data_IF_938600411646
#
_entry.id   IF_938600411646
#
_cell.length_a   1.000
_cell.length_b   1.000
_cell.length_c   1.000
_cell.angle_alpha   90.00
_cell.angle_beta   90.00
_cell.angle_gamma   90.00
#
_symmetry.space_group_name_H-M   'P 1'
#
loop_
_entity.id
_entity.type
_entity.pdbx_description
1 polymer ?
#
# COMPACT_ATOMS: atom_id res chain seq x y z
N UNK A 1 -36.75 58.07 30.62
CA UNK A 1 -36.78 57.73 32.10
C UNK A 1 -36.50 56.35 32.67
N UNK A 2 -35.43 55.83 33.25
CA UNK A 2 -35.31 54.64 33.88
C UNK A 2 -35.22 53.52 32.75
N UNK A 3 -34.17 52.83 33.45
CA UNK A 3 -33.55 51.62 32.98
C UNK A 3 -34.12 50.60 34.11
N UNK A 4 -34.71 48.80 33.88
CA UNK A 4 -34.11 48.45 34.62
C UNK A 4 -33.18 46.89 33.99
N UNK A 5 -32.26 46.45 34.74
CA UNK A 5 -31.63 45.28 34.22
C UNK A 5 -32.61 43.82 35.27
N UNK A 6 -32.75 42.81 34.40
CA UNK A 6 -32.70 41.81 35.42
C UNK A 6 -32.29 40.44 34.74
N UNK A 7 -31.18 40.11 35.56
CA UNK A 7 -30.62 38.66 35.68
C UNK A 7 -31.50 37.62 35.95
N UNK A 8 -31.52 36.65 34.87
CA UNK A 8 -32.12 35.35 35.45
C UNK A 8 -30.96 34.54 35.59
N UNK A 9 -30.76 34.33 36.88
CA UNK A 9 -30.58 32.81 37.46
C UNK A 9 -31.11 31.78 37.15
N UNK A 10 -30.73 30.51 36.81
CA UNK A 10 -31.10 29.41 35.91
C UNK A 10 -30.85 28.58 37.41
N UNK A 11 -31.69 28.26 38.47
CA UNK A 11 -31.46 27.31 39.16
C UNK A 11 -31.54 25.89 38.32
N UNK A 12 -30.73 24.62 38.81
CA UNK A 12 -30.74 23.55 38.27
C UNK A 12 -30.98 22.36 39.06
N UNK A 13 -32.35 22.03 39.39
CA UNK A 13 -32.90 21.78 40.15
C UNK A 13 -32.77 20.04 40.48
N UNK A 14 -32.06 19.29 41.21
CA UNK A 14 -31.33 18.07 41.25
C UNK A 14 -32.92 17.25 41.17
N UNK A 15 -33.65 16.50 40.63
CA UNK A 15 -34.95 15.67 40.94
C UNK A 15 -34.03 14.44 41.32
N UNK A 16 -34.03 14.03 42.79
CA UNK A 16 -33.58 12.50 43.36
C UNK A 16 -34.44 11.59 43.14
N UNK A 17 -33.78 10.46 42.54
CA UNK A 17 -34.57 9.88 42.42
C UNK A 17 -34.29 8.77 43.09
N UNK A 18 -34.88 8.35 44.61
CA UNK A 18 -34.37 6.87 45.39
C UNK A 18 -34.94 5.38 44.37
N UNK A 19 -33.68 4.71 44.14
CA UNK A 19 -33.47 3.95 43.80
C UNK A 19 -34.03 2.34 44.78
N UNK A 20 -34.87 1.77 45.04
CA UNK A 20 -35.08 0.54 45.81
C UNK A 20 -33.70 -0.37 45.64
N UNK A 21 -32.71 -0.34 46.17
CA UNK A 21 -31.78 -1.52 45.93
C UNK A 21 -32.54 -3.41 46.22
N UNK A 22 -32.81 -3.55 45.48
CA UNK A 22 -32.66 -5.38 45.38
C UNK A 22 -31.05 -5.77 45.03
N UNK A 23 -31.38 -7.09 45.91
CA UNK A 23 -29.48 -7.37 46.29
C UNK A 23 -29.30 -8.51 45.18
N UNK A 24 -28.31 -7.95 44.39
CA UNK A 24 -28.38 -8.38 43.16
C UNK A 24 -27.09 -7.67 42.28
N UNK A 25 -26.17 -6.29 42.96
CA UNK A 25 -25.38 -5.63 42.28
C UNK A 25 -24.27 -6.71 42.09
N UNK A 26 -24.34 -6.99 40.36
CA UNK A 26 -23.00 -7.24 39.86
C UNK A 26 -22.05 -6.08 39.84
N UNK A 27 -20.84 -6.26 40.34
CA UNK A 27 -19.57 -5.53 40.41
C UNK A 27 -19.99 -4.37 39.06
N UNK A 28 -20.14 -2.54 39.41
CA UNK A 28 -19.73 -1.86 37.96
C UNK A 28 -18.92 -2.03 37.57
N UNK A 29 -18.26 -2.78 36.95
CA UNK A 29 -16.65 -2.50 35.57
C UNK A 29 -17.09 -0.92 35.93
N UNK A 30 -15.71 -0.61 36.63
CA UNK A 30 -14.87 0.71 35.94
C UNK A 30 -14.90 0.93 34.74
N UNK A 31 -15.67 1.93 33.62
CA UNK A 31 -15.89 2.11 32.74
C UNK A 31 -15.31 3.10 32.81
N UNK A 32 -12.99 2.89 32.58
CA UNK A 32 -12.28 3.74 32.36
C UNK A 32 -12.78 5.31 31.30
N UNK A 33 -12.98 5.92 31.24
CA UNK A 33 -12.81 7.21 30.21
C UNK A 33 -11.67 7.50 29.79
N UNK A 34 -12.07 6.59 28.56
CA UNK A 34 -10.55 7.52 27.54
C UNK A 34 -11.14 8.88 27.03
N UNK A 35 -10.08 9.43 27.57
CA UNK A 35 -10.27 10.89 27.01
C UNK A 35 -9.75 11.06 25.64
N UNK A 36 -10.70 11.80 25.11
CA UNK A 36 -10.39 12.19 23.52
C UNK A 36 -8.67 12.92 23.62
N UNK A 37 -8.15 12.25 21.91
CA UNK A 37 -6.63 13.08 22.05
C UNK A 37 -6.62 14.62 21.86
N UNK A 38 -5.49 15.25 22.21
CA UNK A 38 -5.76 16.82 22.00
C UNK A 38 -5.87 17.07 20.17
N UNK A 39 -6.68 17.94 20.11
CA UNK A 39 -6.34 18.62 18.21
C UNK A 39 -5.34 19.60 18.57
N UNK A 40 -4.90 20.08 16.98
CA UNK A 40 -4.12 20.94 16.72
C UNK A 40 -3.75 21.27 15.21
N UNK A 41 -4.19 22.57 14.97
CA UNK A 41 -3.96 22.77 14.01
C UNK A 41 -2.83 23.12 13.23
N UNK A 42 -2.18 22.57 11.54
CA UNK A 42 -0.77 22.82 11.50
C UNK A 42 -0.46 23.89 10.31
N UNK A 43 -1.28 24.97 10.20
CA UNK A 43 -1.37 26.06 9.65
C UNK A 43 -0.06 26.83 10.33
N UNK A 44 -0.43 26.58 11.52
CA UNK A 44 0.92 27.42 12.55
C UNK A 44 2.11 27.26 12.00
N UNK A 45 2.66 25.93 11.27
CA UNK A 45 3.80 25.68 11.08
C UNK A 45 4.93 26.20 9.77
N UNK A 46 3.25 27.21 9.01
CA UNK A 46 4.25 27.32 7.62
C UNK A 46 4.26 29.14 7.55
N UNK A 47 4.05 29.57 9.12
CA UNK A 47 4.64 30.61 9.08
C UNK A 47 6.22 30.97 8.85
N UNK A 48 6.03 32.80 8.83
CA UNK A 48 7.52 33.07 7.60
C UNK A 48 8.96 32.86 7.86
N UNK A 49 8.48 32.48 9.43
CA UNK A 49 9.89 31.85 10.22
C UNK A 49 9.83 30.57 9.57
N UNK A 50 10.38 29.97 8.73
CA UNK A 50 9.78 28.35 8.69
C UNK A 50 10.84 27.81 9.60
N UNK A 51 10.32 27.19 10.65
CA UNK A 51 11.39 26.00 11.67
C UNK A 51 12.06 25.05 10.34
N UNK A 52 13.70 24.64 10.38
CA UNK A 52 13.84 23.76 10.52
C UNK A 52 13.61 22.32 10.06
N UNK A 53 13.07 22.30 11.95
CA UNK A 53 13.14 21.31 11.95
C UNK A 53 10.95 21.21 12.54
N UNK A 54 10.18 19.90 11.98
CA UNK A 54 8.46 20.46 12.61
C UNK A 54 8.59 19.14 13.36
N UNK A 55 8.20 19.19 14.59
CA UNK A 55 7.80 18.25 15.55
C UNK A 55 6.35 17.87 16.00
N UNK A 56 5.76 16.51 15.44
CA UNK A 56 4.56 16.29 15.73
C UNK A 56 4.46 15.25 16.76
N UNK A 57 3.87 15.69 17.95
CA UNK A 57 4.31 14.48 19.27
C UNK A 57 2.91 13.74 19.03
N UNK A 58 3.49 12.66 19.95
CA UNK A 58 2.71 11.51 20.10
C UNK A 58 1.35 11.72 20.41
N UNK A 59 0.34 11.14 20.63
CA UNK A 59 -1.27 11.02 21.29
C UNK A 59 -2.07 11.99 20.87
N UNK A 60 -1.83 12.50 19.78
CA UNK A 60 -1.73 13.94 19.42
C UNK A 60 -2.36 13.53 18.17
N UNK A 61 -3.74 14.60 17.47
CA UNK A 61 -4.37 14.69 16.34
C UNK A 61 -3.85 16.02 15.80
N UNK A 62 -3.76 16.08 14.68
CA UNK A 62 -3.17 17.11 13.82
C UNK A 62 -4.07 17.14 12.95
N UNK A 63 -4.22 18.79 12.06
CA UNK A 63 -5.45 18.85 11.14
C UNK A 63 -4.60 20.04 10.21
N UNK A 64 -4.63 19.15 8.75
CA UNK A 64 -4.47 20.23 8.21
C UNK A 64 -5.00 20.23 6.80
N UNK A 65 -5.64 21.61 6.77
CA UNK A 65 -6.79 22.05 5.54
C UNK A 65 -6.24 22.78 4.39
N UNK A 66 -4.49 23.25 4.49
CA UNK A 66 -4.32 24.10 3.42
C UNK A 66 -4.54 23.43 2.28
N UNK A 67 -4.78 24.48 0.75
CA UNK A 67 -4.35 23.80 -0.43
C UNK A 67 -3.25 23.55 -1.23
N UNK A 68 -2.05 24.08 -0.08
CA UNK A 68 -0.90 23.55 -0.62
C UNK A 68 0.02 22.71 0.01
N UNK A 69 0.96 21.70 -0.40
CA UNK A 69 1.48 21.50 -0.21
C UNK A 69 2.41 21.06 1.36
N UNK A 70 1.86 20.71 2.27
CA UNK A 70 2.88 20.53 3.52
C UNK A 70 4.41 20.11 3.14
N UNK A 71 5.26 21.12 2.90
CA UNK A 71 6.79 20.72 2.30
C UNK A 71 7.78 20.89 2.91
N UNK A 72 8.36 19.71 2.85
CA UNK A 72 10.19 19.99 3.68
C UNK A 72 11.21 19.74 2.41
N UNK A 73 11.88 20.89 2.47
CA UNK A 73 12.83 20.93 1.33
C UNK A 73 14.27 20.79 2.22
N UNK A 74 15.84 20.63 1.59
CA UNK A 74 16.68 20.64 2.00
C UNK A 74 17.22 21.28 3.10
N UNK A 75 17.39 20.22 4.02
CA UNK A 75 17.90 20.40 5.51
C UNK A 75 16.78 20.91 6.17
N UNK A 76 15.43 20.56 5.94
CA UNK A 76 14.15 20.46 7.07
C UNK A 76 13.86 19.47 7.32
N UNK A 77 13.24 19.00 8.39
CA UNK A 77 12.98 17.68 8.76
C UNK A 77 11.39 17.71 9.08
N UNK A 78 10.65 16.70 8.90
CA UNK A 78 9.30 16.78 9.40
C UNK A 78 9.58 15.19 10.45
N UNK A 79 9.78 15.30 11.65
CA UNK A 79 9.39 14.17 12.41
C UNK A 79 8.09 14.11 13.16
N UNK A 80 7.45 12.79 13.59
CA UNK A 80 6.69 12.58 13.54
C UNK A 80 6.51 11.30 14.70
N UNK A 81 5.95 11.64 15.79
CA UNK A 81 6.00 10.09 17.26
C UNK A 81 5.18 9.28 16.80
N UNK A 82 4.97 7.96 17.26
CA UNK A 82 4.08 7.02 17.39
C UNK A 82 3.02 7.64 17.74
N UNK A 83 1.88 6.98 17.03
CA UNK A 83 0.42 7.19 17.63
C UNK A 83 -0.13 8.52 17.49
N UNK A 84 0.54 9.66 16.46
CA UNK A 84 0.01 10.96 16.19
C UNK A 84 -0.75 10.37 14.74
N UNK A 85 -1.87 11.43 14.93
CA UNK A 85 -2.96 11.07 14.00
C UNK A 85 -2.75 12.17 13.18
N UNK A 86 -3.03 12.62 11.70
CA UNK A 86 -2.80 13.80 11.25
C UNK A 86 -3.92 13.81 9.88
N UNK A 87 -5.10 14.50 9.99
CA UNK A 87 -6.36 14.21 9.13
C UNK A 87 -5.65 15.90 8.03
N UNK A 88 -5.84 15.42 6.68
CA UNK A 88 -5.42 16.27 5.55
C UNK A 88 -7.21 16.49 4.96
N UNK A 89 -7.19 17.86 4.65
CA UNK A 89 -8.33 18.32 3.72
C UNK A 89 -7.95 17.87 2.47
N UNK A 90 -9.01 17.69 1.49
CA UNK A 90 -9.34 17.07 0.02
C UNK A 90 -8.15 17.73 -0.95
N UNK A 91 -7.47 18.98 -0.66
CA UNK A 91 -6.36 19.23 -1.70
C UNK A 91 -4.97 19.44 -1.10
N UNK A 92 -4.92 18.74 0.40
CA UNK A 92 -3.75 19.37 0.87
C UNK A 92 -3.04 17.95 0.73
N UNK A 93 -1.61 17.87 0.79
CA UNK A 93 -0.72 16.77 0.48
C UNK A 93 0.79 17.62 1.48
N UNK A 94 1.51 16.01 2.03
CA UNK A 94 2.91 16.06 2.24
C UNK A 94 3.84 16.28 1.03
N UNK A 95 4.44 17.04 0.83
CA UNK A 95 6.08 16.77 -0.37
C UNK A 95 7.81 16.77 0.51
N UNK A 96 7.87 16.02 0.19
CA UNK A 96 9.30 16.10 0.72
C UNK A 96 10.28 16.15 -0.29
N UNK A 97 11.15 16.96 -0.22
CA UNK A 97 11.71 17.40 -1.88
C UNK A 97 13.29 16.80 -1.20
N UNK A 98 13.80 16.49 -2.53
CA UNK A 98 15.30 16.19 -2.75
C UNK A 98 16.37 17.20 -1.24
N UNK A 99 16.75 16.47 0.17
CA UNK A 99 17.31 16.72 0.92
C UNK A 99 16.44 17.30 2.15
N UNK A 100 15.39 17.10 1.93
CA UNK A 100 14.33 16.86 3.23
C UNK A 100 14.15 15.87 3.73
N UNK A 101 13.88 15.37 5.11
CA UNK A 101 14.02 14.51 5.81
C UNK A 101 12.02 14.80 6.21
N UNK A 102 11.70 12.88 5.98
CA UNK A 102 10.40 12.27 6.80
C UNK A 102 11.33 11.47 7.68
N UNK A 103 10.69 11.74 9.13
CA UNK A 103 10.84 10.60 9.98
C UNK A 103 8.57 10.23 10.80
N UNK A 104 8.98 9.41 10.19
CA UNK A 104 7.46 8.68 10.89
C UNK A 104 7.79 7.36 11.37
N UNK A 105 7.69 7.22 12.77
CA UNK A 105 8.06 5.85 13.39
C UNK A 105 6.89 5.69 14.24
N UNK A 106 5.92 4.54 14.16
CA UNK A 106 4.78 4.28 14.91
C UNK A 106 5.43 2.90 15.08
N UNK A 107 4.45 2.06 15.82
CA UNK A 107 5.36 0.77 16.74
C UNK A 107 4.05 0.28 16.45
N UNK A 108 3.71 -1.51 16.36
CA UNK A 108 2.67 -2.24 15.84
C UNK A 108 1.32 -1.46 17.46
N UNK A 109 1.58 -1.58 18.01
CA UNK A 109 0.35 -0.71 19.27
C UNK A 109 -0.13 0.65 18.79
N UNK A 110 1.09 1.43 18.57
CA UNK A 110 0.94 3.13 18.22
C UNK A 110 1.18 3.08 16.82
N UNK A 111 0.55 2.99 15.75
CA UNK A 111 0.72 3.75 14.30
C UNK A 111 0.90 4.89 14.29
N UNK A 112 1.57 5.49 13.43
CA UNK A 112 1.16 7.54 12.72
C UNK A 112 0.38 6.37 11.57
N UNK A 113 -1.20 7.67 11.51
CA UNK A 113 -1.81 7.77 10.52
C UNK A 113 -1.90 8.83 10.00
N UNK A 114 -1.78 9.04 8.54
CA UNK A 114 -2.41 10.25 8.17
C UNK A 114 -3.84 9.43 7.45
N UNK A 115 -4.60 10.67 7.64
CA UNK A 115 -6.40 9.94 7.03
C UNK A 115 -6.52 11.75 6.61
N UNK A 116 -7.82 11.12 6.34
CA UNK A 116 -9.04 12.65 5.18
C UNK A 116 -9.54 13.29 6.84
N UNK A 117 -9.54 14.57 6.24
CA UNK A 117 -10.42 14.86 7.78
C UNK A 117 -12.18 15.41 7.29
N UNK A 118 -12.58 14.64 6.26
CA UNK A 118 -13.63 14.30 6.14
C UNK A 118 -14.35 13.84 7.02
N UNK A 119 -15.73 13.63 7.26
CA UNK A 119 -16.54 13.54 8.31
C UNK A 119 -16.57 11.61 7.48
N UNK A 120 -16.58 10.62 8.18
CA UNK A 120 -16.92 9.41 8.30
C UNK A 120 -18.25 8.89 7.66
N UNK A 121 -17.96 8.39 6.23
CA UNK A 121 -18.72 7.89 5.17
C UNK A 121 -18.84 8.81 3.59
N UNK A 122 -17.53 9.33 3.39
CA UNK A 122 -16.92 10.12 2.55
C UNK A 122 -16.21 9.25 1.73
N UNK A 123 -16.58 8.25 1.18
CA UNK A 123 -15.88 6.78 0.25
C UNK A 123 -15.50 7.47 -0.62
N UNK A 124 -15.62 8.49 -1.16
CA UNK A 124 -14.42 8.42 -2.34
C UNK A 124 -13.81 9.92 -2.65
N UNK A 125 -13.86 11.01 -1.49
CA UNK A 125 -12.77 11.99 -1.41
C UNK A 125 -11.62 11.01 -0.47
N UNK A 126 -10.59 11.80 -1.45
CA UNK A 126 -9.10 12.02 -1.08
C UNK A 126 -8.04 13.18 -0.77
N UNK A 127 -7.42 12.85 -0.13
CA UNK A 127 -6.18 13.97 -0.11
C UNK A 127 -5.00 14.03 -1.07
N UNK A 128 -3.86 14.51 -1.34
CA UNK A 128 -3.07 14.50 -2.34
C UNK A 128 -2.04 13.36 -1.95
N UNK A 129 -2.41 12.91 -0.30
CA UNK A 129 -1.36 11.89 -0.13
C UNK A 129 0.37 12.11 0.23
N UNK A 130 1.47 11.29 -0.18
CA UNK A 130 2.91 11.88 0.28
C UNK A 130 3.42 11.44 -0.66
N UNK A 131 4.05 12.68 -1.41
CA UNK A 131 5.50 12.31 -1.94
C UNK A 131 6.87 12.25 -1.03
N UNK A 132 7.55 11.35 -1.57
CA UNK A 132 8.83 11.75 -1.18
C UNK A 132 10.26 11.55 -2.34
N UNK A 133 11.02 12.45 -2.74
CA UNK A 133 11.81 13.00 -3.38
C UNK A 133 13.04 12.79 -3.22
N UNK A 134 14.05 11.72 -3.02
CA UNK A 134 15.11 11.24 -3.00
C UNK A 134 16.21 11.91 -3.97
N UNK A 135 17.93 11.61 -3.62
CA UNK A 135 18.51 12.07 -4.78
C UNK A 135 19.64 10.45 -5.75
N UNK A 136 18.57 9.62 -5.30
CA UNK A 136 19.25 8.42 -6.04
C UNK A 136 18.90 8.30 -6.88
N UNK A 137 18.73 7.36 -8.58
CA UNK A 137 18.44 7.21 -9.86
C UNK A 137 16.93 7.42 -10.08
N UNK A 138 16.76 8.08 -10.95
CA UNK A 138 15.54 8.61 -11.84
C UNK A 138 16.12 8.62 -13.29
N UNK A 139 15.91 7.36 -13.85
CA UNK A 139 15.85 7.48 -15.43
C UNK A 139 15.37 8.16 -16.26
N UNK A 140 14.68 9.13 -15.66
CA UNK A 140 13.57 10.27 -16.16
C UNK A 140 14.49 10.85 -16.32
N UNK A 141 15.23 11.60 -15.37
CA UNK A 141 15.70 12.83 -15.09
C UNK A 141 17.00 13.02 -15.06
N UNK A 142 18.00 12.03 -14.20
CA UNK A 142 19.03 11.67 -14.20
C UNK A 142 19.47 10.23 -14.26
N UNK A 143 20.38 10.01 -14.83
CA UNK A 143 20.90 8.48 -14.74
C UNK A 143 22.34 8.38 -13.51
N UNK A 144 22.70 9.82 -13.02
CA UNK A 144 23.41 10.01 -11.67
C UNK A 144 22.71 10.54 -10.63
N UNK A 145 22.91 9.63 -9.41
CA UNK A 145 22.48 9.90 -8.08
C UNK A 145 23.22 9.47 -7.01
N UNK A 146 23.19 10.24 -5.87
CA UNK A 146 23.14 9.19 -5.33
C UNK A 146 22.77 7.77 -4.68
N UNK A 147 22.76 6.64 -4.03
CA UNK A 147 22.34 5.63 -4.33
C UNK A 147 21.95 5.32 -2.76
N UNK A 148 23.00 5.60 -2.37
CA UNK A 148 23.05 5.73 -0.77
C UNK A 148 22.05 6.77 0.16
N UNK A 149 21.03 8.04 -0.71
CA UNK A 149 20.77 9.00 -0.05
C UNK A 149 19.48 8.67 0.79
N UNK A 150 19.64 9.36 1.74
CA UNK A 150 18.45 9.41 3.11
C UNK A 150 17.81 10.39 2.89
N UNK A 151 16.44 10.00 2.93
CA UNK A 151 15.31 10.91 2.38
C UNK A 151 14.12 10.38 4.19
N UNK A 152 14.63 9.55 4.95
CA UNK A 152 14.42 9.62 6.61
C UNK A 152 13.76 8.09 6.72
N UNK A 153 12.84 8.04 7.34
CA UNK A 153 12.13 6.60 7.90
C UNK A 153 10.39 6.79 7.78
N UNK A 154 10.18 5.74 7.56
CA UNK A 154 8.14 5.47 7.52
C UNK A 154 8.13 3.98 7.78
N UNK A 155 7.92 4.46 9.52
CA UNK A 155 7.53 2.59 9.61
C UNK A 155 6.17 2.47 10.68
N UNK A 156 5.48 1.61 10.31
CA UNK A 156 4.04 1.50 11.31
C UNK A 156 3.35 2.84 11.13
N UNK A 157 3.05 3.12 9.68
CA UNK A 157 2.05 4.12 9.08
C UNK A 157 0.77 3.93 8.22
N UNK A 158 -0.09 4.54 8.41
CA UNK A 158 -1.27 4.16 7.58
C UNK A 158 -1.44 5.24 6.97
N UNK A 159 -1.19 5.24 5.44
CA UNK A 159 -1.90 6.44 4.36
C UNK A 159 -3.28 5.81 4.07
N UNK A 160 -4.07 6.62 4.80
CA UNK A 160 -5.77 6.30 4.33
C UNK A 160 -6.49 7.02 3.49
N UNK A 161 -6.89 6.70 2.12
CA UNK A 161 -7.52 7.72 1.29
C UNK A 161 -6.74 8.32 0.43
N UNK A 162 -4.69 8.08 0.51
CA UNK A 162 -4.46 8.67 -0.31
C UNK A 162 -3.35 7.90 -1.02
N UNK A 163 -2.58 7.99 -1.89
CA UNK A 163 -1.35 7.24 -2.41
C UNK A 163 0.08 7.44 -1.92
N UNK A 164 1.25 6.85 -2.02
CA UNK A 164 2.53 6.90 -1.17
C UNK A 164 2.83 7.10 -3.09
N UNK A 165 3.65 7.88 -2.87
CA UNK A 165 4.83 7.98 -3.74
C UNK A 165 6.15 8.71 -3.50
N UNK A 166 6.84 7.90 -4.04
CA UNK A 166 8.90 7.53 -3.76
C UNK A 166 9.30 7.65 -5.30
N UNK A 167 10.25 8.73 -5.46
CA UNK A 167 11.01 9.22 -6.60
C UNK A 167 12.02 9.36 -6.12
N UNK A 168 13.20 9.01 -6.77
CA UNK A 168 15.04 8.72 -6.58
C UNK A 168 14.85 8.50 -5.11
N UNK A 169 14.36 7.94 -4.30
CA UNK A 169 14.87 7.30 -3.03
C UNK A 169 15.97 6.36 -2.82
N UNK A 170 16.89 6.81 -1.98
CA UNK A 170 18.34 5.99 -1.81
C UNK A 170 18.33 5.03 -0.98
N UNK A 171 19.14 3.95 -0.65
CA UNK A 171 19.05 2.55 -0.03
C UNK A 171 19.43 3.40 1.90
N UNK A 172 19.51 4.40 2.19
CA UNK A 172 19.55 4.84 3.38
C UNK A 172 18.38 5.59 3.76
N UNK A 173 17.66 5.08 3.15
CA UNK A 173 15.86 5.71 3.32
C UNK A 173 15.45 3.89 4.14
N UNK A 174 14.51 3.89 4.89
CA UNK A 174 13.91 3.09 5.33
C UNK A 174 11.92 3.20 5.12
N UNK A 175 11.61 2.28 4.74
CA UNK A 175 9.94 2.12 4.37
C UNK A 175 10.14 0.68 4.95
N UNK A 176 9.01 0.56 5.98
CA UNK A 176 8.66 -0.74 6.97
C UNK A 176 7.48 -0.55 7.11
N UNK A 177 6.99 -1.78 7.07
CA UNK A 177 5.35 -1.90 7.43
C UNK A 177 4.26 -0.53 7.45
N UNK A 178 3.99 -0.06 6.05
CA UNK A 178 3.16 0.78 5.83
C UNK A 178 2.30 0.26 4.97
N UNK A 179 1.03 0.66 5.47
CA UNK A 179 -0.09 0.30 4.51
C UNK A 179 -0.70 2.13 4.04
N UNK A 180 -1.08 1.40 2.89
CA UNK A 180 -1.91 1.98 2.13
C UNK A 180 -3.15 1.68 1.56
N UNK A 181 -4.06 2.44 2.17
CA UNK A 181 -5.70 1.98 1.94
C UNK A 181 -6.78 3.11 1.59
N UNK A 182 -7.86 2.63 0.50
CA UNK A 182 -9.32 3.04 0.36
C UNK A 182 -8.52 4.72 -0.68
N UNK A 183 -7.41 4.74 -1.46
CA UNK A 183 -7.32 5.41 -2.40
C UNK A 183 -8.45 5.36 -3.66
N UNK A 184 -8.54 6.70 -3.95
CA UNK A 184 -9.88 6.73 -4.72
C UNK A 184 -9.20 6.85 -6.42
N UNK A 185 -8.63 7.62 -6.66
CA UNK A 185 -7.78 7.76 -8.23
C UNK A 185 -6.60 7.19 -8.41
N UNK A 186 -5.69 7.33 -7.24
CA UNK A 186 -4.60 7.05 -6.94
C UNK A 186 -3.54 5.87 -7.08
N UNK A 187 -2.40 5.51 -7.67
CA UNK A 187 -1.69 4.17 -7.43
C UNK A 187 -1.68 4.16 -5.78
N UNK A 188 -1.76 3.25 -5.16
CA UNK A 188 -1.39 3.02 -4.01
C UNK A 188 0.26 3.12 -3.39
N UNK A 189 0.93 2.53 -3.85
CA UNK A 189 2.00 2.85 -3.80
C UNK A 189 3.29 3.07 -5.42
N UNK A 190 3.78 4.04 -5.64
CA UNK A 190 4.42 4.51 -6.57
C UNK A 190 5.67 4.58 -6.72
N UNK A 191 6.85 3.84 -6.84
CA UNK A 191 8.36 3.85 -6.68
C UNK A 191 8.95 4.08 -7.99
N UNK A 192 9.08 5.32 -8.42
CA UNK A 192 9.81 5.82 -10.00
C UNK A 192 11.77 5.90 -9.22
N UNK A 193 12.06 4.90 -9.67
CA UNK A 193 13.46 4.86 -9.88
C UNK A 193 13.85 4.57 -8.17
N UNK A 194 14.99 4.77 -7.69
CA UNK A 194 15.97 4.22 -6.32
C UNK A 194 16.46 3.36 -6.21
N UNK A 195 16.91 3.11 -5.11
CA UNK A 195 18.05 2.12 -4.40
C UNK A 195 17.02 1.86 -3.10
N UNK A 196 16.17 1.96 -2.00
CA UNK A 196 15.84 1.64 -1.53
C UNK A 196 15.39 0.33 -1.23
N UNK A 197 15.31 -0.10 0.05
CA UNK A 197 14.73 -1.72 0.10
C UNK A 197 13.43 -1.79 1.63
N UNK A 198 12.25 -1.53 0.37
CA UNK A 198 11.16 -1.44 1.58
C UNK A 198 10.58 -3.25 1.89
N UNK A 199 9.75 -3.87 2.81
CA UNK A 199 9.04 -4.85 3.49
C UNK A 199 8.30 -4.69 3.98
N UNK A 200 6.92 -5.41 4.04
CA UNK A 200 5.90 -5.75 4.70
C UNK A 200 5.08 -4.29 4.62
N UNK A 201 5.24 -4.11 3.34
CA UNK A 201 4.03 -3.26 2.53
C UNK A 201 2.70 -3.82 2.30
N UNK A 202 1.63 -3.01 2.45
CA UNK A 202 -0.22 -3.41 2.59
C UNK A 202 -0.75 -2.02 1.40
N UNK A 203 -1.30 -2.85 0.41
CA UNK A 203 -2.17 -1.64 -0.13
C UNK A 203 -3.58 -2.76 -0.14
N UNK A 204 -4.59 -1.96 0.19
CA UNK A 204 -5.89 -2.54 0.59
C UNK A 204 -6.78 -1.61 0.01
N UNK A 205 -7.96 -2.08 -0.90
CA UNK A 205 -8.79 -1.58 -1.29
C UNK A 205 -8.62 -0.14 -2.06
N UNK A 206 -7.25 -0.29 -2.89
CA UNK A 206 -6.63 0.60 -3.94
C UNK A 206 -8.00 0.85 -4.97
N UNK A 207 -9.02 2.36 -4.76
CA UNK A 207 -9.25 2.34 -6.45
C UNK A 207 -8.46 2.92 -7.17
N UNK A 208 -7.29 3.26 -7.47
CA UNK A 208 -6.75 3.37 -8.37
C UNK A 208 -6.32 2.65 -9.37
N UNK A 209 -5.79 2.55 -10.47
CA UNK A 209 -5.37 1.81 -11.22
C UNK A 209 -4.05 0.28 -11.25
N UNK A 210 -3.45 0.78 -10.12
CA UNK A 210 -2.45 -0.04 -9.27
C UNK A 210 -2.39 0.04 -8.17
N UNK A 211 -1.54 -1.32 -7.88
CA UNK A 211 -1.66 -1.42 -6.18
C UNK A 211 -0.32 -0.85 -5.92
N UNK A 212 0.88 -1.55 -6.54
CA UNK A 212 2.16 -1.14 -6.61
C UNK A 212 2.91 -1.71 -7.98
N UNK A 213 2.83 0.14 -8.11
CA UNK A 213 3.32 0.62 -9.18
C UNK A 213 5.23 0.62 -9.50
N UNK A 214 6.12 0.14 -9.95
CA UNK A 214 7.66 -0.05 -10.25
C UNK A 214 7.71 0.36 -11.40
N UNK A 215 9.05 1.69 -11.37
CA UNK A 215 9.11 2.36 -12.70
C UNK A 215 10.88 3.06 -12.80
N UNK A 216 11.01 3.54 -13.72
CA UNK A 216 11.99 4.73 -14.12
C UNK A 216 13.28 4.32 -13.50
N UNK A 217 13.54 2.76 -13.23
CA UNK A 217 15.06 2.34 -13.31
C UNK A 217 15.19 2.30 -11.73
N UNK A 218 14.33 1.60 -10.62
CA UNK A 218 14.34 1.18 -9.59
C UNK A 218 14.77 -0.45 -9.60
N UNK A 219 15.83 -0.40 -8.54
CA UNK A 219 16.82 -1.15 -8.25
C UNK A 219 16.77 -2.27 -6.68
N UNK A 220 15.94 -1.95 -6.33
CA UNK A 220 16.19 -2.13 -4.97
C UNK A 220 15.60 -3.64 -4.47
N UNK A 221 15.74 -4.27 -3.43
CA UNK A 221 14.99 -5.20 -2.57
C UNK A 221 13.79 -4.91 -2.29
N UNK A 222 12.58 -5.85 -2.27
CA UNK A 222 11.59 -5.95 -1.64
C UNK A 222 11.18 -7.19 -1.02
N UNK A 223 10.73 -7.16 -0.25
CA UNK A 223 10.03 -8.78 0.72
C UNK A 223 8.68 -8.33 1.47
N UNK A 224 7.90 -9.58 1.92
CA UNK A 224 6.64 -9.11 2.20
C UNK A 224 6.04 -8.15 1.81
N UNK A 225 4.88 -8.37 0.53
CA UNK A 225 3.92 -7.47 -0.06
C UNK A 225 2.89 -8.01 -0.42
N UNK A 226 1.94 -7.14 0.21
CA UNK A 226 0.32 -7.80 0.20
C UNK A 226 -0.39 -6.18 -0.91
N UNK A 227 -1.05 -7.15 -2.35
CA UNK A 227 -1.67 -6.33 -2.47
C UNK A 227 -2.98 -7.07 -2.30
N UNK A 228 -4.34 -6.25 -1.95
CA UNK A 228 -5.10 -6.82 -1.65
C UNK A 228 -6.42 -5.78 -2.37
N UNK A 229 -6.83 -6.28 -3.16
CA UNK A 229 -8.54 -5.63 -4.43
C UNK A 229 -9.18 -5.89 -4.05
N UNK A 230 -10.01 -4.68 -3.20
CA UNK A 230 -11.31 -5.14 -3.07
C UNK A 230 -12.33 -4.83 -4.43
N UNK A 231 -13.36 -5.78 -4.27
CA UNK A 231 -14.43 -5.58 -5.84
C UNK A 231 -15.26 -4.50 -5.59
N UNK A 232 -15.89 -3.89 -4.75
CA UNK A 232 -16.36 -2.54 -4.85
C UNK A 232 -15.73 -1.53 -4.96
N UNK A 233 -13.97 -1.44 -4.75
CA UNK A 233 -13.27 -0.28 -4.62
C UNK A 233 -12.36 -0.76 -6.38
N UNK A 234 -13.42 -0.21 -7.24
CA UNK A 234 -12.53 -0.54 -8.56
C UNK A 234 -12.24 0.85 -9.43
N UNK A 235 -10.89 1.44 -9.68
CA UNK A 235 -11.12 2.30 -10.96
C UNK A 235 -12.39 2.61 -11.61
N UNK A 236 -12.93 3.61 -11.87
CA UNK A 236 -13.76 4.24 -12.99
C UNK A 236 -13.32 3.83 -14.12
N UNK A 237 -12.85 2.89 -14.54
CA UNK A 237 -11.87 2.74 -16.04
C UNK A 237 -13.30 2.82 -17.22
N UNK A 238 -13.56 3.73 -17.91
CA UNK A 238 -13.95 4.71 -18.79
C UNK A 238 -12.94 4.04 -19.88
N UNK A 239 -11.68 3.43 -20.02
CA UNK A 239 -11.04 3.37 -21.17
C UNK A 239 -10.51 1.95 -20.96
N UNK A 240 -10.74 1.13 -22.03
CA UNK A 240 -10.14 -0.80 -22.03
C UNK A 240 -8.77 -0.88 -22.05
N UNK A 241 -8.27 0.17 -22.57
CA UNK A 241 -6.58 0.71 -22.05
C UNK A 241 -6.36 0.74 -21.03
N UNK A 242 -6.74 0.95 -20.07
CA UNK A 242 -6.21 1.14 -18.71
C UNK A 242 -6.21 -0.13 -17.87
N UNK A 243 -4.60 0.02 -17.72
CA UNK A 243 -3.81 -1.30 -16.74
C UNK A 243 -4.81 -1.38 -15.62
N UNK A 244 -5.53 -2.44 -15.03
CA UNK A 244 -5.75 -3.05 -13.75
C UNK A 244 -4.72 -3.75 -13.22
N UNK A 245 -4.12 -3.43 -12.20
CA UNK A 245 -2.82 -4.52 -11.77
C UNK A 245 -2.56 -4.22 -10.26
N UNK A 246 -2.27 -5.64 -9.60
CA UNK A 246 -2.10 -5.50 -7.96
C UNK A 246 -0.65 -5.01 -8.37
N UNK A 247 0.58 -5.62 -8.75
CA UNK A 247 1.46 -5.02 -9.43
C UNK A 247 1.83 -4.94 -10.88
N UNK A 248 2.21 -3.30 -11.03
CA UNK A 248 2.74 -3.24 -12.26
C UNK A 248 4.37 -2.59 -12.51
N UNK A 249 5.10 -3.42 -13.08
CA UNK A 249 6.33 -3.40 -13.20
C UNK A 249 6.56 -3.06 -14.82
N UNK A 250 7.41 -1.65 -14.97
CA UNK A 250 7.74 -1.16 -16.51
C UNK A 250 9.26 -0.04 -16.14
N UNK A 251 10.07 -0.09 -17.27
CA UNK A 251 11.26 0.75 -17.03
C UNK A 251 10.86 1.92 -17.27
N UNK A 252 10.94 2.76 -18.32
CA UNK A 252 10.51 4.22 -18.51
C UNK A 252 9.48 4.41 -19.34
N UNK A 253 8.17 4.56 -18.81
CA UNK A 253 6.90 5.10 -19.94
C UNK A 253 7.22 5.47 -21.10
N UNK A 254 7.97 6.47 -20.77
CA UNK A 254 8.30 7.63 -22.09
C UNK A 254 9.39 7.29 -22.91
N UNK A 255 10.63 6.39 -22.89
CA UNK A 255 11.57 5.63 -23.32
C UNK A 255 12.48 4.44 -22.89
N UNK A 256 11.58 3.56 -23.60
CA UNK A 256 12.10 1.87 -23.14
C UNK A 256 13.45 1.57 -22.86
N UNK A 257 14.27 2.50 -23.10
CA UNK A 257 16.03 1.75 -23.60
C UNK A 257 16.55 2.88 -22.41
N UNK A 258 16.06 3.68 -21.62
CA UNK A 258 16.55 4.26 -20.14
C UNK A 258 17.38 3.54 -19.21
N UNK A 259 18.39 4.28 -18.64
CA UNK A 259 19.07 3.09 -17.68
C UNK A 259 19.77 4.47 -16.45
N UNK A 260 19.35 3.70 -15.27
CA UNK A 260 19.20 2.30 -15.15
C UNK A 260 17.80 1.48 -15.62
N UNK A 261 17.79 -0.17 -16.14
CA UNK A 261 16.85 -0.64 -16.17
C UNK A 261 15.88 -0.62 -15.07
N UNK A 262 14.96 -0.83 -15.01
CA UNK A 262 14.27 -1.09 -13.71
C UNK A 262 14.40 -2.88 -13.45
N UNK A 263 14.67 -2.47 -12.30
CA UNK A 263 15.13 -4.07 -11.87
C UNK A 263 15.16 -4.24 -10.29
N UNK A 264 13.51 -4.36 -9.80
CA UNK A 264 13.25 -4.75 -8.38
C UNK A 264 13.85 -6.45 -8.34
N UNK A 265 14.20 -6.75 -7.33
CA UNK A 265 14.56 -8.32 -6.60
C UNK A 265 13.60 -8.20 -5.56
N UNK A 266 12.56 -9.03 -5.58
CA UNK A 266 11.32 -9.32 -4.71
C UNK A 266 11.21 -10.75 -4.55
N UNK A 267 10.67 -11.33 -3.39
CA UNK A 267 10.25 -12.30 -2.46
C UNK A 267 9.06 -11.97 -1.68
N UNK A 268 8.16 -13.13 -1.62
CA UNK A 268 7.07 -13.02 -0.78
C UNK A 268 5.82 -11.88 -1.18
N UNK A 269 5.75 -11.89 -2.33
CA UNK A 269 4.51 -11.13 -2.51
C UNK A 269 3.44 -12.10 -2.51
N UNK A 270 2.22 -11.33 -2.24
CA UNK A 270 0.88 -12.42 -2.01
C UNK A 270 0.17 -10.93 -2.99
N UNK A 271 -0.53 -11.47 -4.11
CA UNK A 271 -1.18 -10.36 -4.78
C UNK A 271 -2.87 -10.98 -4.70
N UNK A 272 -3.96 -10.61 -3.96
CA UNK A 272 -5.34 -10.79 -3.88
C UNK A 272 -5.84 -9.84 -4.59
N UNK A 273 -7.13 -10.59 -5.95
CA UNK A 273 -7.53 -10.03 -6.73
C UNK A 273 -9.36 -9.95 -6.40
N UNK A 274 -10.41 -9.41 -6.79
CA UNK A 274 -11.71 -9.20 -6.16
C UNK A 274 -12.58 -10.97 -6.62
N UNK A 275 -11.77 -11.84 -6.76
CA UNK A 275 -12.03 -13.25 -6.70
C UNK A 275 -13.37 -13.36 -7.45
N UNK A 276 -13.50 -12.74 -8.81
CA UNK A 276 -14.74 -12.95 -10.05
C UNK A 276 -15.91 -12.25 -9.27
N UNK A 277 -15.59 -11.46 -8.36
CA UNK A 277 -16.90 -10.80 -7.99
C UNK A 277 -16.73 -9.19 -8.79
N UNK A 278 -17.74 -9.40 -9.09
CA UNK A 278 -18.02 -7.88 -9.63
C UNK A 278 -19.52 -6.95 -9.10
N UNK A 279 -18.95 -6.49 -7.90
CA UNK A 279 -19.66 -5.93 -7.08
C UNK A 279 -19.38 -4.11 -7.16
N UNK A 280 -20.91 -3.48 -7.65
CA UNK A 280 -21.03 -2.40 -7.63
C UNK A 280 -21.32 -1.40 -6.22
N UNK A 281 -20.39 -0.67 -5.45
CA UNK A 281 -20.85 0.68 -4.38
C UNK A 281 -21.24 1.43 -5.60
N UNK A 282 -22.23 2.57 -5.23
CA UNK A 282 -22.85 3.34 -5.96
C UNK A 282 -21.94 4.65 -6.10
N UNK A 283 -21.44 4.62 -7.00
CA UNK A 283 -21.07 5.32 -7.87
C UNK A 283 -19.35 4.84 -8.20
N UNK A 284 -19.25 3.48 -7.86
CA UNK A 284 -17.92 2.66 -8.36
C UNK A 284 -18.54 2.52 -10.08
N UNK A 285 -17.49 2.08 -10.72
CA UNK A 285 -17.82 1.48 -12.16
C UNK A 285 -17.61 -0.02 -12.06
N UNK A 286 -18.02 -1.39 -12.27
CA UNK A 286 -18.01 -2.72 -12.64
C UNK A 286 -16.97 -3.08 -13.59
N UNK A 287 -16.90 -2.00 -14.67
CA UNK A 287 -15.58 -2.31 -15.61
C UNK A 287 -14.77 -2.75 -15.50
N UNK A 288 -14.18 -4.44 -15.63
CA UNK A 288 -12.43 -4.59 -15.42
C UNK A 288 -12.20 -4.26 -16.59
N UNK A 289 -11.11 -3.80 -16.72
CA UNK A 289 -10.27 -3.77 -18.00
C UNK A 289 -10.18 -4.99 -18.90
N UNK A 290 -9.71 -4.81 -19.80
CA UNK A 290 -9.29 -6.23 -20.44
C UNK A 290 -7.66 -6.09 -20.20
N UNK A 291 -7.20 -5.62 -19.40
CA UNK A 291 -5.60 -5.52 -19.36
C UNK A 291 -5.30 -5.67 -17.77
N UNK A 292 -6.73 -6.29 -16.81
CA UNK A 292 -6.73 -6.57 -15.57
C UNK A 292 -5.95 -7.89 -15.10
N UNK A 293 -5.03 -7.62 -14.42
CA UNK A 293 -3.71 -9.24 -14.42
C UNK A 293 -3.19 -8.62 -12.54
N UNK A 294 -3.22 -9.64 -12.10
CA UNK A 294 -2.35 -9.71 -11.01
C UNK A 294 -0.89 -8.86 -10.86
N UNK A 295 0.29 -9.44 -11.92
CA UNK A 295 0.98 -8.88 -12.42
C UNK A 295 0.93 -8.57 -14.06
N UNK A 296 1.60 -7.64 -14.17
CA UNK A 296 2.09 -6.70 -15.30
C UNK A 296 3.39 -6.51 -15.28
N UNK A 297 3.91 -6.90 -16.22
CA UNK A 297 5.56 -6.96 -16.74
C UNK A 297 5.39 -5.65 -18.46
N UNK A 298 6.00 -4.89 -18.83
CA UNK A 298 6.09 -4.42 -19.73
C UNK A 298 7.11 -3.41 -20.33
N UNK A 299 7.72 -2.31 -21.28
CA UNK A 299 8.36 -1.57 -21.06
C UNK A 299 9.31 -1.89 -21.19
N UNK A 300 10.18 -3.36 -21.41
CA UNK A 300 11.80 -3.62 -21.46
C UNK A 300 12.47 -3.82 -19.83
N UNK A 301 11.12 -3.87 -19.03
CA UNK A 301 11.29 -4.50 -17.59
C UNK A 301 12.63 -5.36 -17.24
N UNK A 302 13.54 -5.54 -16.62
CA UNK A 302 14.00 -6.44 -15.69
C UNK A 302 13.39 -6.57 -14.49
N UNK A 303 13.33 -8.14 -14.00
CA UNK A 303 12.88 -8.34 -12.63
C UNK A 303 13.76 -9.89 -12.06
N UNK A 304 13.67 -9.86 -10.85
CA UNK A 304 13.02 -10.75 -10.28
C UNK A 304 12.33 -10.91 -8.81
N UNK A 305 11.52 -12.29 -9.46
CA UNK A 305 10.38 -12.56 -8.40
C UNK A 305 10.14 -13.74 -8.08
N UNK A 306 9.98 -13.92 -6.63
CA UNK A 306 10.11 -15.37 -5.98
C UNK A 306 9.47 -15.77 -5.09
N UNK A 307 8.85 -16.80 -4.51
CA UNK A 307 7.93 -17.18 -3.37
C UNK A 307 6.91 -16.33 -3.69
N UNK A 308 6.59 -16.22 -4.59
CA UNK A 308 5.10 -15.01 -4.62
C UNK A 308 3.93 -16.02 -5.09
N UNK A 309 2.36 -15.17 -4.93
CA UNK A 309 1.37 -15.68 -4.66
C UNK A 309 0.47 -14.69 -5.65
N UNK A 310 -0.07 -15.17 -6.98
CA UNK A 310 -0.89 -13.72 -7.76
C UNK A 310 -2.05 -15.00 -7.64
N UNK A 311 -3.41 -14.27 -7.23
CA UNK A 311 -4.61 -15.17 -7.26
C UNK A 311 -5.60 -14.41 -7.30
N UNK A 312 -6.95 -14.66 -7.47
CA UNK A 312 -8.38 -13.91 -7.67
C UNK A 312 -8.50 -13.04 -8.48
N UNK A 313 -8.06 -12.79 -9.67
CA UNK A 313 -7.89 -12.24 -10.84
C UNK A 313 -9.10 -12.91 -11.62
N UNK A 314 -10.27 -11.92 -12.07
CA UNK A 314 -10.48 -12.35 -13.72
C UNK A 314 -10.39 -13.05 -14.79
N UNK A 315 -9.17 -11.92 -15.30
CA UNK A 315 -8.92 -11.87 -16.73
C UNK A 315 -7.48 -12.35 -16.79
N UNK A 316 -7.02 -12.28 -15.27
CA UNK A 316 -5.33 -12.92 -15.98
C UNK A 316 -4.62 -13.08 -14.39
N UNK A 317 -3.77 -13.75 -14.53
CA UNK A 317 -2.32 -13.97 -13.13
C UNK A 317 -1.32 -12.69 -13.75
N UNK A 318 -1.22 -13.18 -14.94
CA UNK A 318 0.08 -12.27 -15.72
C UNK A 318 -0.21 -11.78 -17.18
N UNK A 319 0.38 -10.06 -16.65
CA UNK A 319 0.11 -9.88 -18.61
C UNK A 319 0.69 -9.25 -18.64
N UNK A 320 1.84 -10.02 -20.32
CA UNK A 320 2.90 -9.30 -20.94
C UNK A 320 2.54 -8.95 -22.51
N UNK A 321 3.04 -7.68 -22.57
CA UNK A 321 2.70 -6.86 -23.41
C UNK A 321 4.01 -6.24 -24.16
N UNK A 322 5.09 -6.45 -24.29
CA UNK A 322 5.90 -6.21 -24.95
C UNK A 322 7.45 -7.05 -25.44
N UNK A 323 7.75 -7.21 -26.32
CA UNK A 323 8.65 -7.59 -26.82
C UNK A 323 10.31 -7.90 -26.48
N UNK A 324 10.28 -6.50 -25.47
CA UNK A 324 11.83 -6.35 -24.76
C UNK A 324 11.62 -6.88 -23.64
N UNK A 325 11.16 -7.18 -22.80
CA UNK A 325 10.62 -7.81 -21.68
C UNK A 325 10.53 -8.93 -21.71
N UNK A 326 9.51 -9.71 -23.03
CA UNK A 326 9.41 -10.96 -23.41
C UNK A 326 10.87 -11.82 -23.64
N UNK A 327 11.46 -10.72 -24.13
CA UNK A 327 13.27 -11.10 -24.64
C UNK A 327 14.64 -11.27 -23.31
N UNK A 328 13.51 -10.07 -22.51
CA UNK A 328 14.11 -10.60 -21.04
C UNK A 328 14.03 -11.63 -20.63
N UNK A 329 12.75 -11.90 -20.26
CA UNK A 329 12.30 -13.58 -19.77
C UNK A 329 13.02 -14.54 -20.51
N UNK A 330 12.91 -14.78 -21.91
CA UNK A 330 13.37 -15.78 -22.12
C UNK A 330 15.05 -15.75 -22.23
N UNK A 331 16.16 -14.81 -22.13
CA UNK A 331 17.04 -14.41 -22.24
C UNK A 331 17.66 -14.51 -20.65
N UNK A 332 16.99 -15.18 -19.94
CA UNK A 332 17.22 -15.47 -18.12
C UNK A 332 17.53 -13.74 -17.81
N UNK A 333 17.42 -12.49 -18.14
CA UNK A 333 17.87 -11.33 -17.81
C UNK A 333 16.28 -11.21 -16.27
N UNK A 334 15.08 -11.67 -17.45
CA UNK A 334 13.99 -11.61 -15.65
C UNK A 334 13.78 -12.97 -15.14
N UNK A 335 13.40 -13.44 -14.45
CA UNK A 335 13.04 -14.30 -13.14
C UNK A 335 11.92 -14.21 -12.75
N UNK A 336 11.54 -15.43 -12.78
CA UNK A 336 9.63 -15.45 -12.23
C UNK A 336 9.72 -17.23 -11.66
N UNK A 337 10.17 -17.66 -10.28
CA UNK A 337 10.19 -18.83 -9.77
C UNK A 337 9.81 -19.06 -8.78
N UNK A 338 9.56 -20.53 -8.24
CA UNK A 338 9.26 -21.01 -7.10
C UNK A 338 7.79 -19.74 -6.53
N UNK A 339 6.91 -19.69 -7.43
CA UNK A 339 5.73 -18.73 -7.59
C UNK A 339 4.14 -19.97 -7.37
N UNK A 340 3.33 -19.35 -7.26
CA UNK A 340 1.74 -19.96 -7.23
C UNK A 340 1.05 -18.99 -7.87
N UNK A 341 0.48 -18.99 -9.10
CA UNK A 341 -0.15 -18.42 -10.02
C UNK A 341 -2.02 -18.81 -9.91
N UNK A 342 -3.24 -18.14 -10.01
CA UNK A 342 -4.27 -18.42 -10.07
C UNK A 342 -4.95 -17.36 -10.53
N UNK A 343 -5.66 -17.42 -11.89
CA UNK A 343 -6.83 -16.78 -12.16
C UNK A 343 -8.29 -17.62 -12.65
N UNK A 344 -9.32 -16.42 -12.42
CA UNK A 344 -10.23 -17.44 -12.13
C UNK A 344 -10.64 -17.52 -13.64
N UNK A 345 -10.60 -17.45 -14.70
CA UNK A 345 -10.56 -18.00 -16.12
C UNK A 345 -8.97 -18.27 -16.32
N UNK A 346 -8.58 -19.63 -16.07
CA UNK A 346 -7.29 -20.35 -16.74
C UNK A 346 -6.92 -20.28 -17.77
N UNK A 347 -7.49 -20.51 -18.73
CA UNK A 347 -7.26 -19.95 -20.59
C UNK A 347 -7.01 -18.22 -20.43
N UNK A 348 -6.80 -17.82 -19.75
CA UNK A 348 -6.06 -16.71 -19.27
C UNK A 348 -5.52 -15.85 -18.49
N UNK A 349 -4.56 -17.19 -17.80
CA UNK A 349 -3.45 -16.75 -16.81
C UNK A 349 -2.68 -16.23 -17.30
N UNK A 350 -2.09 -16.98 -18.26
CA UNK A 350 -1.27 -16.24 -18.98
C UNK A 350 -1.25 -15.53 -20.58
N UNK A 351 -1.10 -13.81 -20.04
CA UNK A 351 -1.82 -13.45 -21.16
C UNK A 351 -0.69 -12.63 -21.92
N UNK A 352 -0.17 -12.88 -23.65
CA UNK A 352 0.69 -12.29 -23.99
C UNK A 352 -0.45 -11.16 -25.26
N UNK A 353 -0.05 -9.55 -25.36
CA UNK A 353 -0.81 -8.88 -26.23
C UNK A 353 -0.73 -9.71 -27.63
N UNK A 354 -1.59 -9.74 -28.25
CA UNK A 354 -1.51 -10.49 -29.91
C UNK A 354 -0.44 -9.44 -30.86
N UNK A 355 0.12 -10.30 -31.61
CA UNK A 355 0.98 -9.47 -32.34
C UNK A 355 2.77 -9.62 -32.04
N UNK A 356 2.70 -9.66 -31.02
CA UNK A 356 4.12 -9.19 -30.13
C UNK A 356 5.67 -10.02 -30.17
N UNK A 357 5.71 -11.08 -30.24
CA UNK A 357 6.67 -11.83 -29.79
C UNK A 357 7.17 -13.18 -30.33
N UNK A 358 8.46 -13.38 -31.24
CA UNK A 358 9.50 -13.95 -30.92
C UNK A 358 10.08 -13.54 -29.37
N UNK A 359 10.23 -14.67 -28.45
CA UNK A 359 10.35 -15.92 -28.17
C UNK A 359 9.28 -16.56 -28.36
N UNK A 360 8.14 -15.90 -27.35
CA UNK A 360 6.49 -16.90 -27.29
C UNK A 360 5.35 -16.27 -27.95
N UNK A 361 4.69 -17.74 -28.15
CA UNK A 361 3.49 -17.22 -28.54
C UNK A 361 2.32 -17.49 -27.19
N UNK A 362 1.29 -17.04 -26.90
CA UNK A 362 0.22 -17.25 -25.90
C UNK A 362 0.45 -18.83 -25.15
N UNK A 363 0.44 -19.75 -26.07
CA UNK A 363 0.84 -20.89 -25.37
C UNK A 363 1.97 -21.01 -24.98
N UNK A 364 3.26 -20.62 -25.57
CA UNK A 364 4.52 -20.89 -25.19
C UNK A 364 4.99 -20.68 -23.83
N UNK A 365 4.47 -19.11 -23.90
CA UNK A 365 4.37 -18.55 -22.27
C UNK A 365 4.30 -19.07 -21.65
N UNK A 366 3.25 -19.62 -21.35
CA UNK A 366 2.56 -20.52 -20.31
C UNK A 366 3.64 -21.63 -19.77
N UNK A 367 4.18 -22.16 -21.00
CA UNK A 367 4.82 -23.56 -21.02
C UNK A 367 6.21 -23.49 -20.26
N UNK A 368 6.56 -22.11 -20.72
CA UNK A 368 7.61 -21.74 -20.84
C UNK A 368 7.78 -21.37 -18.82
N UNK A 369 7.35 -20.62 -18.24
CA UNK A 369 7.21 -20.11 -16.97
C UNK A 369 6.62 -21.25 -16.13
N UNK A 370 5.82 -22.45 -16.73
CA UNK A 370 5.57 -23.68 -15.58
C UNK A 370 6.79 -25.09 -15.93
N UNK A 371 7.69 -24.11 -16.51
CA UNK A 371 9.05 -25.50 -16.95
C UNK A 371 9.37 -25.73 -15.18
N UNK A 372 9.50 -26.87 -15.32
CA UNK A 372 9.61 -27.51 -14.09
C UNK A 372 11.07 -27.11 -13.04
N UNK A 373 12.01 -26.75 -13.74
CA UNK A 373 13.92 -25.84 -13.21
C UNK A 373 12.67 -24.76 -12.67
N UNK A 374 11.75 -24.51 -13.10
CA UNK A 374 11.67 -22.84 -12.34
C UNK A 374 10.41 -23.05 -10.74
N UNK A 375 10.20 -24.60 -10.92
CA UNK A 375 9.10 -24.80 -9.35
C UNK A 375 8.17 -23.41 -9.44
N UNK A 376 7.59 -23.26 -10.26
CA UNK A 376 6.65 -22.41 -10.46
C UNK A 376 4.69 -23.74 -10.50
N UNK A 377 3.64 -22.90 -10.38
CA UNK A 377 2.81 -23.76 -9.83
C UNK A 377 1.32 -23.01 -10.52
N UNK A 378 0.18 -23.54 -11.41
CA UNK A 378 -1.11 -23.01 -11.47
C UNK A 378 -1.74 -23.77 -10.99
N UNK A 379 -2.23 -22.83 -9.83
CA UNK A 379 -3.74 -23.74 -9.37
C UNK A 379 -4.86 -23.09 -10.23
N UNK A 380 -5.66 -24.39 -9.76
CA UNK A 380 -7.31 -24.49 -10.60
C UNK A 380 -8.30 -23.11 -10.27
N UNK A 381 -8.06 -22.66 -8.96
CA UNK A 381 -8.61 -22.01 -8.20
C UNK A 381 -8.17 -21.61 -6.87
N UNK A 382 -8.94 -20.16 -6.33
CA UNK A 382 -8.39 -19.86 -5.37
C UNK A 382 -8.70 -20.51 -3.93
N UNK A 383 -9.63 -21.51 -3.99
CA UNK A 383 -9.42 -22.51 -2.56
C UNK A 383 -8.66 -23.63 -2.33
N UNK A 384 -7.83 -23.39 -3.61
CA UNK A 384 -6.35 -24.35 -3.69
C UNK A 384 -5.38 -24.00 -2.50
N UNK A 385 -5.40 -22.71 -2.60
CA UNK A 385 -4.05 -21.89 -1.48
C UNK A 385 -4.58 -22.46 -0.07
N UNK A 386 -5.72 -22.58 0.42
CA UNK A 386 -6.10 -23.22 1.58
C UNK A 386 -6.10 -21.87 2.68
N UNK A 387 -6.29 -20.84 2.22
CA UNK A 387 -6.10 -19.30 3.15
C UNK A 387 -7.64 -19.31 4.47
N UNK A 388 -7.43 -18.53 5.37
CA UNK A 388 -8.42 -18.89 6.03
C UNK A 388 -9.58 -18.24 5.90
N UNK A 389 -9.48 -16.70 5.64
CA UNK A 389 -10.94 -15.83 4.82
C UNK A 389 -10.04 -14.57 4.19
N UNK A 390 -9.73 -15.09 3.00
CA UNK A 390 -8.86 -13.82 2.11
C UNK A 390 -10.03 -13.20 1.42
N UNK A 391 -11.25 -13.29 1.09
CA UNK A 391 -12.31 -12.30 0.23
C UNK A 391 -12.93 -12.08 1.37
N UNK A 392 -12.80 -12.08 2.44
CA UNK A 392 -13.70 -10.95 3.42
C UNK A 392 -13.69 -9.88 3.33
N UNK A 393 -14.18 -9.04 2.44
CA UNK A 393 -13.81 -7.77 2.55
C UNK A 393 -14.08 -6.59 3.64
N UNK A 394 -14.53 -7.06 4.81
CA UNK A 394 -14.60 -6.46 5.24
C UNK A 394 -13.75 -6.39 6.97
N UNK A 395 -13.15 -7.76 6.45
CA UNK A 395 -12.20 -7.89 8.01
C UNK A 395 -11.37 -9.24 7.56
N UNK A 396 -10.60 -8.76 6.01
CA UNK A 396 -9.75 -9.75 5.41
C UNK A 396 -8.85 -10.71 6.73
N UNK A 397 -8.93 -11.91 6.17
CA UNK A 397 -7.84 -12.68 7.07
C UNK A 397 -7.05 -13.56 6.16
N UNK A 398 -6.51 -12.95 5.19
CA UNK A 398 -5.44 -13.81 4.41
C UNK A 398 -4.37 -14.79 4.59
N UNK A 399 -4.67 -15.20 5.88
CA UNK A 399 -3.57 -16.35 6.40
C UNK A 399 -3.81 -17.16 6.01
N UNK A 400 -2.08 -17.94 5.70
CA UNK A 400 -2.79 -19.44 5.53
C UNK A 400 -3.56 -20.58 5.99
N UNK A 401 -4.29 -21.18 6.26
CA UNK A 401 -4.73 -22.18 7.39
C UNK A 401 -3.90 -23.23 7.14
N UNK A 402 -3.92 -24.21 8.45
CA UNK A 402 -3.28 -25.12 8.77
C UNK A 402 -3.35 -26.59 7.68
N UNK A 403 -1.79 -26.57 7.10
CA UNK A 403 -1.93 -27.79 5.71
C UNK A 403 -2.40 -26.60 4.00
N UNK A 404 -2.42 -25.69 4.14
CA UNK A 404 -1.48 -24.57 2.96
C UNK A 404 -1.09 -25.20 2.25
N UNK A 405 -0.80 -25.84 0.84
CA UNK A 405 0.38 -25.81 -0.02
C UNK A 405 1.63 -24.17 0.29
N UNK A 406 0.92 -23.67 0.91
CA UNK A 406 1.81 -22.43 0.48
C UNK A 406 2.74 -22.26 1.88
N UNK A 407 2.30 -22.82 2.66
CA UNK A 407 3.55 -22.42 3.89
C UNK A 407 4.86 -23.14 4.12
N UNK A 408 5.13 -24.14 2.84
CA UNK A 408 6.30 -24.58 2.45
C UNK A 408 7.03 -24.46 0.72
N UNK A 409 8.26 -25.11 0.67
CA UNK A 409 8.72 -24.45 -0.79
C UNK A 409 9.01 -23.31 -0.79
N UNK A 410 9.50 -22.32 -0.22
CA UNK A 410 10.18 -21.11 -0.40
C UNK A 410 11.62 -21.45 -0.65
N UNK A 411 12.14 -21.01 -1.57
CA UNK A 411 13.37 -20.90 -1.99
C UNK A 411 14.30 -19.51 -2.01
N UNK A 412 15.40 -19.08 -1.31
CA UNK A 412 15.79 -17.91 -1.04
C UNK A 412 17.67 -18.31 -1.98
N UNK A 413 17.90 -19.26 -2.41
CA UNK A 413 19.20 -19.43 -2.79
C UNK A 413 19.36 -18.74 -4.28
N UNK A 414 20.81 -18.37 -4.29
CA UNK A 414 21.30 -17.88 -5.36
C UNK A 414 21.54 -16.47 -4.32
N UNK A 415 22.45 -15.56 -5.45
CA UNK A 415 23.27 -14.30 -5.07
C UNK A 415 21.86 -13.14 -4.45
N UNK A 416 21.06 -13.26 -5.48
CA UNK A 416 20.12 -12.29 -5.34
C UNK A 416 19.16 -12.30 -3.99
N UNK A 417 18.95 -13.33 -3.73
CA UNK A 417 18.32 -14.06 -1.99
C UNK A 417 19.01 -14.13 -1.36
N UNK A 418 20.27 -14.47 -1.15
CA UNK A 418 20.98 -14.64 0.44
C UNK A 418 21.17 -13.72 0.63
N UNK A 419 21.16 -12.03 -0.16
CA UNK A 419 21.77 -11.18 0.91
C UNK A 419 20.60 -10.56 1.74
N UNK A 420 21.21 -10.10 3.19
CA UNK A 420 20.90 -9.80 4.69
C UNK A 420 19.65 -9.05 4.75
N UNK A 421 19.01 -8.29 3.53
CA UNK A 421 18.06 -8.31 3.21
C UNK A 421 16.69 -9.03 3.67
N UNK A 422 17.02 -10.45 2.96
CA UNK A 422 15.46 -11.27 2.65
C UNK A 422 16.17 -12.33 4.02
N UNK A 423 14.84 -12.06 4.40
CA UNK A 423 14.24 -12.98 5.78
C UNK A 423 14.14 -14.22 5.11
N UNK A 424 14.85 -15.27 5.33
CA UNK A 424 14.75 -16.48 4.79
C UNK A 424 13.71 -17.53 5.46
N UNK A 425 12.13 -17.47 5.13
CA UNK A 425 11.12 -18.09 5.78
C UNK A 425 10.48 -18.95 4.48
N UNK A 426 10.05 -20.23 5.15
CA UNK A 426 9.49 -21.52 4.68
C UNK A 426 8.36 -21.49 3.80
N UNK A 427 7.78 -20.46 3.77
CA UNK A 427 6.54 -20.33 3.17
C UNK A 427 6.96 -18.76 2.15
N UNK A 428 5.54 -19.58 0.87
CA UNK A 428 5.81 -18.59 -0.18
C UNK A 428 4.56 -17.33 -0.21
N UNK A 429 4.80 -16.20 -0.53
CA UNK A 429 3.53 -15.15 -0.09
C UNK A 429 3.74 -14.29 0.85
N UNK A 430 3.45 -13.27 0.70
CA UNK A 430 3.85 -12.51 1.88
C UNK A 430 3.67 -12.83 3.65
N UNK A 431 2.83 -13.89 4.10
CA UNK A 431 2.12 -13.77 5.21
C UNK A 431 2.47 -15.49 5.13
N UNK A 432 2.68 -16.37 6.21
CA UNK A 432 3.10 -17.57 6.88
C UNK A 432 1.80 -17.57 8.00
N UNK A 433 2.48 -18.68 9.19
CA UNK A 433 1.93 -18.30 10.25
C UNK A 433 1.45 -17.38 11.17
N UNK A 434 3.01 -16.65 11.19
CA UNK A 434 2.73 -15.52 12.31
C UNK A 434 2.00 -14.25 11.10
N UNK A 435 1.30 -13.55 12.06
CA UNK A 435 0.50 -12.24 11.63
C UNK A 435 0.84 -10.96 11.90
N UNK A 436 1.86 -10.71 10.56
CA UNK A 436 2.39 -9.51 10.93
C UNK A 436 1.60 -8.33 10.63
N UNK A 437 0.00 -8.42 10.21
CA UNK A 437 -0.86 -7.19 9.80
C UNK A 437 -1.37 -6.92 11.23
N UNK A 438 -1.23 -7.96 12.31
CA UNK A 438 -1.62 -7.38 13.64
C UNK A 438 -1.32 -6.67 14.31
N UNK A 439 -2.56 -5.57 14.92
CA UNK A 439 -1.89 -4.34 15.77
C UNK A 439 -1.80 -2.89 15.27
N UNK A 440 -1.15 -2.85 13.90
CA UNK A 440 -1.40 -1.67 13.47
C UNK A 440 -1.41 -1.65 12.22
N UNK A 441 -1.54 -2.39 11.03
CA UNK A 441 -3.26 -1.86 9.73
C UNK A 441 -4.49 -1.93 10.33
N UNK A 442 -5.25 -1.28 9.53
CA UNK A 442 -7.18 -1.04 9.84
C UNK A 442 -7.15 -1.41 8.25
N UNK A 443 -8.14 -2.41 7.98
CA UNK A 443 -9.16 -2.37 7.11
C UNK A 443 -10.54 -1.77 6.95
N UNK A 444 -10.41 -0.91 8.14
CA UNK A 444 -12.05 -0.28 8.08
C UNK A 444 -11.78 1.41 8.67
N UNK A 445 -10.89 1.97 7.98
CA UNK A 445 -10.94 3.49 8.39
C UNK A 445 -12.31 4.60 8.06
N UNK A 446 -12.72 3.87 6.93
CA UNK A 446 -14.37 4.61 7.09
C UNK A 446 -15.21 4.69 8.28
N UNK A 447 -14.43 3.30 9.43
CA UNK A 447 -15.67 3.41 10.57
C UNK A 447 -14.71 3.47 11.95
N UNK A 448 -13.36 4.30 11.60
CA UNK A 448 -12.57 4.41 12.49
C UNK A 448 -12.73 5.77 13.35
N UNK A 449 -13.06 5.62 14.58
CA UNK A 449 -12.60 7.19 14.93
C UNK A 449 -11.63 7.39 15.60
N UNK A 450 -10.55 8.19 14.57
CA UNK A 450 -9.59 8.30 15.46
C UNK A 450 -9.30 9.44 16.72
N UNK A 451 -10.40 10.33 17.32
CA UNK A 451 -10.42 10.94 18.51
C UNK A 451 -9.45 10.48 19.78
N UNK A 452 -10.10 9.33 19.74
CA UNK A 452 -9.52 8.39 20.56
C UNK A 452 -8.42 7.60 20.54
N UNK A 453 -7.54 6.68 21.39
CA UNK A 453 -6.55 5.96 21.55
C UNK A 453 -7.36 4.91 20.44
N UNK A 454 -6.18 4.16 19.24
CA UNK A 454 -6.55 2.95 18.49
C UNK A 454 -6.26 1.71 19.32
#
# INVERSE_FOLDING_TARGET
>A
MKKYFSHIITSVSCLGMTFLCSPGCKKAENIAIVAAKPEKGLESFLQPARSPVVHLYHDTVYTYNDNRPFTREAGEQLIIDEGTVIRFGISASIRINQGGILIANGTPENPVVFTLAAAAGTQRANWGGITIQGRSYDNSVSASGDPADVSGSLRYARIEFAGLVLTGVGSGTTVDHVQVSYTNSQTAIEIDGGTFNPRYLVSYACGGPVDFYITRGYTGNMQHLLAYRHPFFGAKNSNPDNALAGMFIENNPTDTSKKPYTFPVLSNLTVLGPNGQNGSMPGYSDTISARSAALITTGNTHFRIRNSLLLGFPEGAWYLDDPLTAGGIAGNRSEFTWSILQCNDSARAFYLKPGTYPPFNSGDFKDYILTPSFNNQLFPDAASFKFKDPFNYDIPDPLPATGSPVLTGADFSGADYSKPFFTQVPYKGALGTDNWLKGWTNFTPLKTNYNFPQ
#
